data_IF_350871538594
#
_entry.id   IF_350871538594
#
_cell.length_a   1.000
_cell.length_b   1.000
_cell.length_c   1.000
_cell.angle_alpha   90.00
_cell.angle_beta   90.00
_cell.angle_gamma   90.00
#
_symmetry.space_group_name_H-M   'P 1'
#
loop_
_entity.id
_entity.type
_entity.pdbx_description
1 polymer ?
#
# COMPACT_ATOMS: atom_id res chain seq x y z
N UNK A 1 -6.86 -5.98 -6.78
CA UNK A 1 -7.40 -4.66 -6.36
C UNK A 1 -8.36 -4.51 -5.64
N UNK A 2 -10.01 -4.82 -5.61
CA UNK A 2 -10.56 -4.77 -4.42
C UNK A 2 -10.27 -5.85 -3.06
N UNK A 3 -9.63 -6.49 -3.07
CA UNK A 3 -9.03 -7.44 -1.80
C UNK A 3 -8.01 -6.30 -1.50
N UNK A 4 -7.12 -5.82 -1.39
CA UNK A 4 -6.04 -4.78 -1.35
C UNK A 4 -7.02 -3.96 -0.78
N UNK A 5 -7.20 -3.23 -1.07
CA UNK A 5 -8.42 -1.44 -0.76
C UNK A 5 -9.28 -2.12 0.42
N UNK A 6 -9.86 -3.22 0.70
CA UNK A 6 -10.83 -3.55 1.59
C UNK A 6 -9.41 -3.95 2.25
N UNK A 7 -8.78 -4.37 2.69
CA UNK A 7 -8.08 -4.38 4.23
C UNK A 7 -7.23 -3.29 4.31
N UNK A 8 -6.52 -2.25 3.71
CA UNK A 8 -6.64 -1.06 3.71
C UNK A 8 -7.72 -0.37 4.51
N UNK A 9 -8.74 -0.16 3.87
CA UNK A 9 -9.78 0.73 4.78
C UNK A 9 -10.04 -0.73 6.26
N UNK A 10 -10.05 -1.97 6.47
CA UNK A 10 -10.28 -2.36 7.61
C UNK A 10 -9.25 -1.81 8.40
N UNK A 11 -8.00 -1.67 8.20
CA UNK A 11 -6.28 -1.72 9.02
C UNK A 11 -6.28 0.01 9.47
N UNK A 12 -6.96 0.99 8.48
CA UNK A 12 -6.95 2.21 8.13
C UNK A 12 -8.10 3.06 7.86
N UNK A 13 -9.43 2.60 8.75
CA UNK A 13 -10.39 3.57 8.86
C UNK A 13 -10.67 4.93 8.52
N UNK A 14 -9.39 5.74 9.11
CA UNK A 14 -9.49 6.99 9.24
C UNK A 14 -9.11 7.67 8.00
N UNK A 15 -8.40 6.62 6.75
CA UNK A 15 -7.82 7.16 5.40
C UNK A 15 -8.82 6.64 4.31
N UNK A 16 -8.89 7.74 3.56
CA UNK A 16 -9.49 7.58 2.38
C UNK A 16 -9.13 7.15 1.22
N UNK A 17 -9.04 6.24 0.96
CA UNK A 17 -8.27 5.46 0.15
C UNK A 17 -8.39 5.73 -1.90
N UNK A 18 -9.76 5.87 -1.67
CA UNK A 18 -10.66 6.56 -2.68
C UNK A 18 -10.42 7.59 -3.28
N UNK A 19 -9.90 8.75 -2.49
CA UNK A 19 -9.72 10.27 -3.04
C UNK A 19 -8.43 10.45 -2.24
N UNK A 20 -7.29 9.57 -1.97
CA UNK A 20 -5.98 10.20 -1.84
C UNK A 20 -4.90 9.57 -2.71
N UNK A 21 -4.30 10.90 -2.85
CA UNK A 21 -3.45 10.12 -3.83
C UNK A 21 -1.94 10.74 -3.83
N UNK A 22 -2.07 11.23 -2.75
CA UNK A 22 -0.49 11.27 -2.18
C UNK A 22 -0.57 11.24 -0.86
N UNK A 23 -0.52 9.63 -0.41
CA UNK A 23 -0.56 9.22 1.32
C UNK A 23 0.70 9.23 1.75
N UNK A 24 1.92 8.77 0.90
CA UNK A 24 2.94 9.10 1.78
C UNK A 24 3.55 10.58 1.59
N UNK A 25 3.83 10.59 0.06
CA UNK A 25 4.10 12.92 -0.34
C UNK A 25 3.26 13.73 0.63
N UNK A 26 1.80 13.25 1.07
CA UNK A 26 0.86 14.39 1.92
C UNK A 26 1.45 13.75 3.07
N UNK A 27 2.00 12.96 3.92
CA UNK A 27 1.66 12.76 4.95
C UNK A 27 0.93 11.99 5.65
N UNK A 28 -0.09 11.26 5.19
CA UNK A 28 -0.99 10.63 5.75
C UNK A 28 -0.64 9.21 6.00
N UNK A 29 0.63 8.86 4.69
CA UNK A 29 0.99 7.51 5.79
C UNK A 29 2.58 7.75 6.36
N UNK A 30 2.72 7.25 7.64
CA UNK A 30 3.70 7.28 8.18
C UNK A 30 4.70 6.22 7.60
N UNK A 31 5.97 6.21 8.04
CA UNK A 31 7.19 4.94 7.56
C UNK A 31 6.44 3.44 8.06
N UNK A 32 6.12 3.62 9.59
CA UNK A 32 6.08 2.49 10.10
C UNK A 32 4.79 1.67 9.39
N UNK A 33 3.49 2.61 9.44
CA UNK A 33 2.28 2.30 8.46
C UNK A 33 2.88 1.55 7.10
N UNK A 34 3.43 2.23 5.92
CA UNK A 34 4.12 1.65 4.80
C UNK A 34 4.87 0.26 5.24
N UNK A 35 5.62 0.06 6.32
CA UNK A 35 6.32 -1.24 6.52
C UNK A 35 4.76 -2.49 7.14
N UNK A 36 3.62 -1.88 7.90
CA UNK A 36 2.85 -2.70 7.79
C UNK A 36 1.90 -2.94 6.49
N UNK A 37 1.47 -2.25 5.81
CA UNK A 37 0.80 -2.11 4.84
C UNK A 37 1.85 -3.94 3.84
N UNK A 38 2.80 -3.22 3.69
CA UNK A 38 3.89 -4.03 3.05
C UNK A 38 3.70 -5.37 3.86
N UNK A 39 3.98 -5.90 4.83
CA UNK A 39 3.48 -7.16 5.49
C UNK A 39 2.54 -8.18 5.14
N UNK A 40 1.13 -7.23 4.90
CA UNK A 40 -0.03 -7.37 5.04
C UNK A 40 -0.18 -7.75 3.37
N UNK A 41 0.56 -7.16 2.74
CA UNK A 41 0.15 -7.11 1.10
C UNK A 41 0.97 -8.71 0.88
N UNK A 42 2.67 -8.96 1.64
CA UNK A 42 3.34 -9.74 1.41
C UNK A 42 2.82 -11.12 1.86
N UNK A 43 1.69 -11.34 2.85
CA UNK A 43 0.76 -12.24 3.63
C UNK A 43 0.16 -12.62 2.48
N UNK A 44 -0.81 -11.25 2.06
CA UNK A 44 -2.54 -11.21 1.50
C UNK A 44 -2.09 -11.93 0.24
N UNK A 45 -0.85 -11.88 -0.71
CA UNK A 45 -0.62 -11.91 -1.77
C UNK A 45 0.34 -12.94 -2.03
N UNK A 46 1.02 -13.21 -0.96
CA UNK A 46 2.04 -14.66 -1.26
C UNK A 46 3.35 -14.22 -1.88
N UNK A 47 3.75 -12.93 -1.78
CA UNK A 47 4.24 -12.20 -2.76
C UNK A 47 5.61 -12.07 -1.96
N UNK A 48 6.94 -11.39 -2.21
CA UNK A 48 7.80 -10.62 -1.46
C UNK A 48 8.23 -9.43 -2.44
N UNK A 49 8.55 -8.67 -1.20
CA UNK A 49 8.32 -7.21 -1.84
C UNK A 49 10.12 -6.76 -0.96
N UNK A 50 10.96 -6.43 -2.35
CA UNK A 50 12.12 -6.24 -2.43
C UNK A 50 12.59 -4.71 -1.43
N UNK A 51 13.83 -4.81 -1.10
CA UNK A 51 13.58 -3.43 -1.17
C UNK A 51 13.78 -2.35 -1.88
N UNK A 52 13.85 -2.34 -3.35
CA UNK A 52 13.64 -1.72 -4.40
C UNK A 52 12.25 -1.66 -4.42
N UNK A 53 11.58 -1.59 -4.42
CA UNK A 53 9.86 -1.40 -4.00
C UNK A 53 9.40 -0.73 -3.11
N UNK A 54 10.26 -0.63 -1.61
CA UNK A 54 10.30 0.39 -0.28
C UNK A 54 10.51 1.86 -1.18
N UNK A 55 10.02 2.34 -1.88
CA UNK A 55 9.51 3.85 -2.09
C UNK A 55 8.35 4.50 -1.94
N UNK A 56 8.58 5.49 -1.84
CA UNK A 56 7.12 6.32 -1.66
C UNK A 56 6.40 6.47 -2.86
N UNK A 57 6.78 6.21 -3.90
CA UNK A 57 6.32 6.22 -5.28
C UNK A 57 5.19 4.93 -5.53
N UNK A 58 5.60 4.22 -4.80
CA UNK A 58 4.67 2.96 -4.72
C UNK A 58 3.77 2.56 -4.10
N UNK A 59 3.83 3.50 -2.43
CA UNK A 59 2.42 3.66 -1.82
C UNK A 59 2.26 5.14 -1.78
N UNK A 60 1.82 6.31 -2.57
CA UNK A 60 1.33 7.17 -3.12
C UNK A 60 -0.63 6.92 -3.15
N UNK A 61 -0.58 5.92 -3.79
CA UNK A 61 -2.28 5.67 -3.82
C UNK A 61 -2.23 4.03 -3.98
N UNK A 62 -3.66 3.63 -3.93
CA UNK A 62 -3.97 2.33 -4.15
C UNK A 62 -3.74 1.78 -5.57
N UNK A 63 -4.23 2.67 -6.33
CA UNK A 63 -3.17 2.05 -7.75
C UNK A 63 -2.10 1.96 -7.80
N UNK A 64 -0.64 2.66 -7.08
CA UNK A 64 0.12 2.55 -7.47
C UNK A 64 0.37 0.99 -6.65
N UNK A 65 0.31 1.01 -5.64
CA UNK A 65 0.66 -0.49 -4.78
C UNK A 65 0.00 -1.41 -5.28
N UNK A 66 -1.33 -1.19 -6.04
CA UNK A 66 -1.52 -2.32 -7.18
C UNK A 66 -0.76 -2.64 -8.20
N UNK A 67 -0.22 -1.72 -9.15
CA UNK A 67 0.83 -2.13 -9.94
C UNK A 67 1.79 -2.98 -9.55
N UNK A 68 2.31 -1.94 -8.65
CA UNK A 68 3.51 -2.67 -7.44
C UNK A 68 3.09 -4.25 -7.09
N UNK A 69 1.93 -4.84 -6.54
CA UNK A 69 1.72 -6.23 -6.64
C UNK A 69 1.83 -6.96 -7.91
N UNK A 70 0.93 -6.49 -9.12
CA UNK A 70 1.02 -6.94 -10.37
C UNK A 70 2.37 -7.06 -11.05
N UNK A 71 3.31 -6.31 -10.59
CA UNK A 71 4.52 -6.58 -11.21
C UNK A 71 5.30 -7.72 -10.28
N UNK A 72 5.01 -7.74 -8.94
CA UNK A 72 6.03 -9.07 -8.67
C UNK A 72 5.22 -10.39 -8.16
N UNK A 73 4.08 -10.18 -9.26
CA UNK A 73 3.24 -11.47 -9.46
C UNK A 73 4.15 -12.17 -10.35
#
# INVERSE_FOLDING_TARGET
MEELKKMLEEKFPNIDFDAEKALVSGGVLDSLQVVEIIGEIEDMFDISVTMEYIQPDYFESVETMWDMIEELQ
#
